data_IF_189407034487
#
_entry.id   IF_189407034487
#
_cell.length_a   1.000
_cell.length_b   1.000
_cell.length_c   1.000
_cell.angle_alpha   90.00
_cell.angle_beta   90.00
_cell.angle_gamma   90.00
#
_symmetry.space_group_name_H-M   'P 1'
#
loop_
_entity.id
_entity.type
_entity.pdbx_description
1 polymer ?
#
# COMPACT_ATOMS: atom_id res chain seq x y z
N UNK A 1 -23.14 -78.70 -6.52
CA UNK A 1 -22.19 -78.77 -5.82
C UNK A 1 -21.68 -77.00 -5.74
N UNK A 2 -21.93 -77.02 -4.19
CA UNK A 2 -21.72 -75.38 -3.94
C UNK A 2 -20.30 -75.38 -3.15
N UNK A 3 -19.72 -74.48 -4.40
CA UNK A 3 -18.74 -73.59 -3.69
C UNK A 3 -18.80 -72.09 -3.04
N UNK A 4 -18.75 -71.98 -2.21
CA UNK A 4 -18.78 -70.65 -1.13
C UNK A 4 -17.97 -69.82 -0.99
N UNK A 5 -17.60 -69.11 -1.72
CA UNK A 5 -16.80 -67.83 -2.02
C UNK A 5 -16.73 -67.29 -0.87
N UNK A 6 -15.53 -66.72 0.27
CA UNK A 6 -15.39 -65.72 1.68
C UNK A 6 -15.59 -64.42 0.83
N UNK A 7 -16.26 -63.84 1.77
CA UNK A 7 -16.49 -62.08 1.61
C UNK A 7 -15.24 -61.57 2.31
N UNK A 8 -14.11 -61.00 1.68
CA UNK A 8 -13.58 -60.50 1.89
C UNK A 8 -13.57 -58.64 2.27
N UNK A 9 -13.78 -58.62 3.24
CA UNK A 9 -13.44 -57.16 4.03
C UNK A 9 -12.75 -56.60 4.15
N UNK A 10 -12.33 -55.57 3.10
CA UNK A 10 -11.39 -54.84 2.81
C UNK A 10 -12.03 -53.86 3.86
N UNK A 11 -11.14 -53.63 5.17
CA UNK A 11 -11.05 -52.57 5.84
C UNK A 11 -10.70 -50.87 5.55
N UNK A 12 -11.12 -50.16 5.28
CA UNK A 12 -10.75 -48.95 4.75
C UNK A 12 -10.55 -48.16 5.88
N UNK A 13 -8.65 -48.47 6.30
CA UNK A 13 -8.28 -47.33 6.76
C UNK A 13 -8.63 -45.85 6.33
N UNK A 14 -9.19 -44.98 6.91
CA UNK A 14 -9.64 -43.72 6.68
C UNK A 14 -8.19 -42.76 7.08
N UNK A 15 -7.07 -42.71 6.66
CA UNK A 15 -6.11 -41.86 7.22
C UNK A 15 -6.39 -40.58 7.22
N UNK A 16 -7.25 -40.28 8.44
CA UNK A 16 -7.01 -38.89 8.24
C UNK A 16 -6.19 -37.94 8.13
N UNK A 17 -5.21 -37.66 7.44
CA UNK A 17 -4.17 -36.64 6.60
C UNK A 17 -4.97 -35.25 7.15
N UNK A 18 -4.83 -34.90 8.64
CA UNK A 18 -4.70 -33.72 9.20
C UNK A 18 -3.47 -32.99 8.76
N UNK A 19 -3.25 -32.71 7.44
CA UNK A 19 -2.14 -32.09 6.99
C UNK A 19 -2.84 -30.46 7.41
N UNK A 20 -2.48 -29.90 8.23
CA UNK A 20 -2.39 -28.18 9.08
C UNK A 20 -1.04 -27.63 8.50
N UNK A 21 -0.89 -27.74 7.32
CA UNK A 21 -0.03 -26.88 6.72
C UNK A 21 -0.28 -25.40 6.01
N UNK A 22 -0.75 -24.73 6.72
CA UNK A 22 -1.10 -23.27 6.29
C UNK A 22 0.20 -22.69 6.34
N UNK A 23 1.02 -23.12 5.48
CA UNK A 23 2.07 -21.99 4.81
C UNK A 23 1.04 -21.02 3.94
N UNK A 24 1.05 -19.82 4.88
CA UNK A 24 0.94 -18.64 4.47
C UNK A 24 1.02 -18.45 3.24
N UNK A 25 0.99 -18.30 1.87
CA UNK A 25 1.41 -18.14 1.12
C UNK A 25 1.17 -16.30 0.92
N UNK A 26 2.72 -15.91 1.24
CA UNK A 26 2.90 -14.07 1.11
C UNK A 26 1.64 -13.91 0.02
N UNK A 27 0.28 -13.74 -0.10
CA UNK A 27 -1.01 -12.95 0.04
C UNK A 27 -0.09 -11.65 -0.49
N UNK A 28 0.58 -11.13 -1.76
CA UNK A 28 0.40 -9.52 -2.11
C UNK A 28 -0.61 -9.17 -2.29
N UNK A 29 -1.26 -9.24 -1.41
CA UNK A 29 -2.33 -8.19 -1.01
C UNK A 29 -1.84 -6.83 -1.47
N UNK A 30 -2.16 -6.44 -2.44
CA UNK A 30 -1.79 -4.86 -2.80
C UNK A 30 -3.35 -4.27 -2.89
N UNK A 31 -3.66 -4.41 -1.01
CA UNK A 31 -4.36 -4.18 -0.50
C UNK A 31 -3.90 -2.67 0.51
N UNK A 32 -4.64 -2.42 0.35
CA UNK A 32 -4.64 -0.74 0.67
C UNK A 32 -4.08 -0.88 2.62
N UNK A 33 -3.03 -0.98 2.45
CA UNK A 33 -2.24 -1.15 3.71
C UNK A 33 -1.88 -0.11 4.81
N UNK A 34 -1.87 0.82 4.22
CA UNK A 34 -1.84 2.25 4.06
C UNK A 34 -2.91 2.81 4.83
N UNK A 35 -2.16 3.43 6.20
CA UNK A 35 -2.93 3.78 7.46
C UNK A 35 -3.63 5.55 7.20
N UNK A 36 -2.62 5.94 6.27
CA UNK A 36 -2.95 7.54 6.08
C UNK A 36 -2.87 7.81 4.71
N UNK A 37 -3.42 7.92 3.95
CA UNK A 37 -4.04 7.98 2.06
C UNK A 37 -3.34 9.16 1.75
N UNK A 38 -3.00 9.95 0.92
CA UNK A 38 -2.73 11.22 0.15
C UNK A 38 -3.15 11.30 -1.20
N UNK A 39 -3.82 11.46 -1.79
CA UNK A 39 -4.34 11.45 -3.09
C UNK A 39 -4.15 13.27 -3.45
N UNK A 40 -2.81 13.92 -4.46
CA UNK A 40 -2.78 14.50 -5.11
C UNK A 40 -2.82 14.77 -6.45
N UNK A 41 -3.73 15.39 -6.80
CA UNK A 41 -4.58 15.79 -8.66
C UNK A 41 -4.06 16.76 -9.14
N UNK A 42 -3.31 16.81 -10.28
CA UNK A 42 -3.09 17.70 -10.81
C UNK A 42 -3.70 17.67 -12.20
N UNK A 43 -3.90 18.95 -13.05
CA UNK A 43 -4.48 19.45 -14.18
C UNK A 43 -3.29 20.64 -15.09
N UNK A 44 -3.03 20.49 -15.95
CA UNK A 44 -1.91 21.16 -16.48
C UNK A 44 -0.85 21.78 -15.57
N UNK A 45 -0.32 20.65 -15.10
CA UNK A 45 1.13 21.13 -14.30
C UNK A 45 0.42 21.75 -12.88
N UNK A 46 -0.81 22.00 -12.53
CA UNK A 46 -0.81 22.52 -11.49
C UNK A 46 -1.90 21.36 -10.46
N UNK A 47 -1.63 22.04 -9.53
CA UNK A 47 -2.11 21.01 -8.11
C UNK A 47 -3.79 21.49 -7.91
N UNK A 48 -4.83 20.78 -8.03
CA UNK A 48 -6.42 21.06 -8.40
C UNK A 48 -6.59 21.15 -6.84
N UNK A 49 -7.46 22.43 -6.26
CA UNK A 49 -7.74 23.00 -5.17
C UNK A 49 -6.92 23.70 -4.62
N UNK A 50 -7.37 24.11 -3.25
CA UNK A 50 -6.65 24.76 -2.42
C UNK A 50 -5.28 24.04 -2.14
N UNK A 51 -4.90 24.23 -0.64
CA UNK A 51 -3.35 23.71 -0.20
C UNK A 51 -4.32 23.05 1.12
N UNK A 52 -3.72 21.35 0.78
CA UNK A 52 -4.69 20.50 1.66
C UNK A 52 -3.94 20.57 3.07
N UNK A 53 -4.83 20.36 4.26
CA UNK A 53 -3.82 19.83 5.73
C UNK A 53 -4.44 18.10 6.04
N UNK A 54 -3.72 17.15 6.10
CA UNK A 54 -3.71 15.79 6.41
C UNK A 54 -3.21 15.50 7.77
N UNK A 55 -3.70 15.08 8.52
CA UNK A 55 -2.96 14.73 9.87
C UNK A 55 -2.59 13.03 9.91
N UNK A 56 -1.28 12.86 10.14
CA UNK A 56 -1.68 10.96 10.23
C UNK A 56 -0.66 10.85 12.14
N UNK A 57 -0.86 9.64 12.36
CA UNK A 57 -0.63 9.36 13.67
C UNK A 57 1.19 8.69 13.82
N UNK A 58 2.35 8.77 14.52
CA UNK A 58 3.29 8.38 15.30
C UNK A 58 3.25 6.90 14.73
N UNK A 59 4.24 6.39 13.26
CA UNK A 59 3.81 5.15 12.89
C UNK A 59 3.09 4.51 12.02
N UNK A 60 2.59 5.24 11.23
CA UNK A 60 1.40 5.18 10.53
C UNK A 60 2.58 4.98 9.47
N UNK A 61 1.32 4.30 8.03
CA UNK A 61 2.09 3.96 7.00
C UNK A 61 1.56 5.38 6.35
N UNK A 62 2.10 5.79 6.11
CA UNK A 62 1.53 6.75 4.88
C UNK A 62 1.46 6.76 3.06
N UNK A 63 0.54 6.79 2.19
CA UNK A 63 0.74 6.78 0.75
C UNK A 63 0.50 7.90 0.36
N UNK A 64 1.61 8.40 -0.10
CA UNK A 64 0.84 9.30 -1.59
C UNK A 64 0.98 9.06 -2.90
N UNK A 65 0.02 9.56 -3.28
CA UNK A 65 -0.16 9.37 -4.97
C UNK A 65 -0.63 10.32 -5.35
N UNK A 66 -0.17 10.65 -6.58
CA UNK A 66 -0.02 11.39 -7.89
C UNK A 66 -0.74 11.19 -8.78
N UNK A 67 -2.31 11.64 -9.31
CA UNK A 67 -2.99 11.90 -10.63
C UNK A 67 -2.86 12.70 -11.60
N UNK A 68 -3.16 12.92 -12.37
CA UNK A 68 -3.11 13.34 -13.83
C UNK A 68 -1.71 14.02 -14.35
N UNK A 69 -1.91 15.32 -14.88
CA UNK A 69 -0.50 15.81 -15.28
C UNK A 69 0.50 16.82 -14.68
N UNK A 70 1.43 16.39 -14.06
CA UNK A 70 2.51 17.28 -13.18
C UNK A 70 3.78 16.80 -14.26
N UNK A 71 4.27 18.22 -14.34
CA UNK A 71 5.98 18.41 -14.91
C UNK A 71 7.42 18.55 -13.80
N UNK A 72 6.85 18.20 -12.54
CA UNK A 72 7.75 18.41 -11.94
C UNK A 72 8.13 17.44 -10.70
N UNK A 73 9.09 17.20 -9.99
CA UNK A 73 9.31 16.35 -8.87
C UNK A 73 7.69 16.65 -7.27
N UNK A 74 7.34 15.79 -7.01
CA UNK A 74 6.57 15.96 -5.98
C UNK A 74 7.84 15.59 -4.65
N UNK A 75 7.78 16.56 -3.86
CA UNK A 75 8.41 16.46 -2.79
C UNK A 75 8.12 16.48 -1.14
N UNK A 76 7.75 15.65 -0.30
CA UNK A 76 8.33 14.96 0.71
C UNK A 76 8.75 16.08 1.60
N UNK A 77 8.81 17.35 1.96
CA UNK A 77 9.80 17.52 2.63
C UNK A 77 10.37 17.03 4.40
N UNK A 78 11.56 16.97 4.81
CA UNK A 78 11.45 16.14 5.92
C UNK A 78 12.11 14.93 5.56
N UNK A 79 10.83 14.16 5.15
CA UNK A 79 11.59 12.72 4.84
C UNK A 79 12.27 12.44 3.75
N UNK A 80 12.92 13.72 2.83
CA UNK A 80 13.42 13.82 1.56
C UNK A 80 13.13 12.92 0.73
N UNK A 81 11.73 12.28 0.18
CA UNK A 81 10.94 11.74 -0.70
C UNK A 81 10.50 12.34 -1.29
N UNK A 82 10.57 11.22 -2.90
CA UNK A 82 10.37 12.22 -4.14
C UNK A 82 9.55 11.07 -5.05
N UNK A 83 8.28 11.88 -5.81
CA UNK A 83 7.78 11.27 -7.02
C UNK A 83 8.18 12.08 -8.24
N UNK A 84 8.76 11.27 -9.30
CA UNK A 84 8.75 11.87 -10.11
C UNK A 84 7.75 11.77 -11.34
N UNK A 85 7.69 13.11 -12.48
CA UNK A 85 6.68 13.10 -12.77
C UNK A 85 6.09 12.25 -14.31
N UNK A 86 7.75 11.74 -14.12
CA UNK A 86 7.67 10.65 -15.80
C UNK A 86 7.19 8.89 -15.19
N UNK A 87 7.21 8.89 -13.72
CA UNK A 87 7.25 7.33 -12.90
C UNK A 87 6.09 7.00 -13.41
N UNK A 88 5.99 5.69 -14.05
CA UNK A 88 5.10 4.84 -14.20
C UNK A 88 4.04 4.41 -13.27
N UNK A 89 4.11 4.44 -12.01
CA UNK A 89 3.56 4.53 -10.80
C UNK A 89 3.99 5.61 -9.94
N UNK A 90 3.01 6.68 -10.06
CA UNK A 90 3.38 7.68 -9.20
C UNK A 90 2.96 7.52 -7.51
N UNK A 91 3.21 7.08 -7.19
CA UNK A 91 3.02 6.82 -5.62
C UNK A 91 4.26 6.45 -4.78
N UNK A 92 4.65 6.70 -3.64
CA UNK A 92 5.95 6.57 -2.64
C UNK A 92 4.64 6.02 -1.46
N UNK A 93 5.46 5.26 -0.76
CA UNK A 93 4.98 4.99 0.47
C UNK A 93 6.09 5.19 1.55
N UNK A 94 6.03 6.03 3.10
CA UNK A 94 7.11 5.61 4.28
C UNK A 94 6.45 5.17 5.66
N UNK A 95 7.02 5.46 6.26
CA UNK A 95 6.34 5.46 8.01
C UNK A 95 6.65 6.38 8.26
N UNK A 96 5.77 7.12 9.29
CA UNK A 96 5.08 8.70 10.08
C UNK A 96 6.34 8.36 11.47
N UNK A 97 7.58 8.80 11.09
CA UNK A 97 7.85 8.10 12.30
C UNK A 97 8.88 9.19 12.93
N UNK A 98 8.51 10.46 12.35
CA UNK A 98 9.41 11.93 12.54
C UNK A 98 7.51 13.03 13.38
N UNK A 99 7.81 13.04 13.82
CA UNK A 99 6.99 13.97 14.28
C UNK A 99 6.88 15.17 14.02
N UNK A 100 6.06 15.99 13.48
CA UNK A 100 6.09 17.32 13.52
C UNK A 100 5.38 18.07 11.93
N UNK A 101 5.29 19.16 11.68
CA UNK A 101 5.04 19.61 10.65
C UNK A 101 6.06 19.50 9.29
N UNK A 102 5.26 18.53 8.25
CA UNK A 102 5.88 18.69 6.88
C UNK A 102 5.26 19.04 5.34
N UNK A 103 5.80 19.74 4.70
CA UNK A 103 5.72 20.18 3.73
C UNK A 103 5.19 19.14 2.55
N UNK A 104 3.88 18.78 1.68
CA UNK A 104 4.49 18.43 0.06
C UNK A 104 4.33 19.33 -0.77
N UNK A 105 5.28 19.37 -1.62
CA UNK A 105 5.79 21.16 -2.56
C UNK A 105 6.18 20.22 -4.33
N UNK A 106 5.77 21.08 -5.01
CA UNK A 106 6.62 20.81 -6.33
C UNK A 106 8.38 21.48 -6.12
N UNK A 107 9.04 20.22 -5.88
CA UNK A 107 10.09 20.98 -6.09
C UNK A 107 10.79 22.03 -6.65
N UNK A 108 10.84 22.34 -7.73
CA UNK A 108 11.49 23.30 -8.63
C UNK A 108 10.68 24.63 -8.70
N UNK A 109 9.39 24.62 -8.63
CA UNK A 109 9.06 25.71 -7.93
C UNK A 109 8.54 26.48 -6.63
N UNK A 110 8.95 25.22 -5.82
CA UNK A 110 8.67 25.70 -4.84
C UNK A 110 7.29 25.46 -3.91
N UNK A 111 6.28 25.36 -5.14
CA UNK A 111 4.92 25.29 -4.77
C UNK A 111 4.09 24.34 -3.70
N UNK A 112 3.88 24.74 -2.46
CA UNK A 112 3.05 23.94 -1.63
C UNK A 112 1.92 23.16 -1.96
N UNK A 113 1.50 22.33 -1.87
CA UNK A 113 0.59 21.59 -2.56
C UNK A 113 -0.48 20.68 -1.07
N UNK A 114 0.43 20.19 -0.20
CA UNK A 114 -0.24 19.51 0.66
C UNK A 114 0.71 20.01 1.99
N UNK A 115 0.12 20.07 3.84
CA UNK A 115 1.29 19.89 4.31
C UNK A 115 0.57 18.84 5.22
N UNK A 116 1.65 18.14 5.54
CA UNK A 116 1.23 17.06 6.50
C UNK A 116 1.78 17.10 7.99
N UNK A 117 1.14 16.94 8.66
CA UNK A 117 1.11 16.62 10.54
C UNK A 117 1.04 15.71 11.16
N UNK A 118 2.40 15.15 11.49
CA UNK A 118 2.61 13.81 12.42
C UNK A 118 2.78 14.30 13.57
N UNK A 119 1.92 13.53 14.68
CA UNK A 119 1.68 13.90 16.27
C UNK A 119 1.42 12.25 16.96
#
# INVERSE_FOLDING_TARGET
MTRRLPAICVLALAAASCGGGDAAEPTTTTGDDADTIINLVFEDGEPVGDVFRTDADIGDRVRVTVEGDFDEQVHVHGYDLYIEPDAADPTLEFDALIPGRFEIELEQSGRLVLELTVS
#
